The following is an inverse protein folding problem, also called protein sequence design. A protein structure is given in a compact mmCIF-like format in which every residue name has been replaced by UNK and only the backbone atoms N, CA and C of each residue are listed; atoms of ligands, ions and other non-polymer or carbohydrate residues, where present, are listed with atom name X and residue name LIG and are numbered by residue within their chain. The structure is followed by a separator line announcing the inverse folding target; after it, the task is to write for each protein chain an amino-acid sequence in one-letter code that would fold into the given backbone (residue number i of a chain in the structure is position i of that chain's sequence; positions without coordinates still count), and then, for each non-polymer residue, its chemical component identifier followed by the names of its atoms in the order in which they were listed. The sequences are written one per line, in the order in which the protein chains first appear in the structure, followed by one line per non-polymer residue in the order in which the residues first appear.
data_IF_546832664995
#
_entry.id   IF_546832664995
#
_cell.length_a   1.000
_cell.length_b   1.000
_cell.length_c   1.000
_cell.angle_alpha   90.00
_cell.angle_beta   90.00
_cell.angle_gamma   90.00
#
_symmetry.space_group_name_H-M   'P 1'
#
loop_
_entity.id
_entity.type
_entity.pdbx_description
1 polymer ?
#
# COMPACT_ATOMS: atom_id res chain seq x y z
N UNK A 1 -20.64 59.37 7.39
CA UNK A 1 -19.66 58.59 7.74
C UNK A 1 -19.22 57.47 8.18
N UNK A 2 -19.47 56.32 7.10
CA UNK A 2 -20.07 55.01 6.85
C UNK A 2 -18.37 54.17 7.08
N UNK A 3 -18.55 53.60 8.51
CA UNK A 3 -17.13 52.77 9.11
C UNK A 3 -16.92 51.08 8.04
N UNK A 4 -16.59 51.29 6.95
CA UNK A 4 -16.31 50.36 6.28
C UNK A 4 -14.73 48.92 6.87
N UNK A 5 -15.02 48.50 7.60
CA UNK A 5 -14.03 48.02 8.27
C UNK A 5 -13.96 46.55 7.37
N UNK A 6 -12.63 46.01 6.64
CA UNK A 6 -13.20 44.78 5.86
C UNK A 6 -12.87 43.70 6.79
N UNK A 7 -13.69 42.94 6.31
CA UNK A 7 -14.41 42.07 7.16
C UNK A 7 -12.53 40.41 6.87
N UNK A 8 -12.13 40.09 8.27
CA UNK A 8 -11.03 39.58 8.40
C UNK A 8 -11.41 38.19 7.55
N UNK A 9 -10.71 37.37 6.83
CA UNK A 9 -11.15 35.98 6.31
C UNK A 9 -10.73 35.03 7.65
N UNK A 10 -11.29 33.98 8.12
CA UNK A 10 -10.75 33.16 8.98
C UNK A 10 -9.13 32.69 8.49
N UNK A 11 -8.29 32.92 8.96
CA UNK A 11 -7.36 32.06 9.03
C UNK A 11 -8.06 30.22 8.72
N UNK A 12 -6.69 29.96 7.22
CA UNK A 12 -7.47 28.38 7.09
C UNK A 12 -6.94 27.39 8.14
N UNK A 13 -7.68 26.89 8.62
CA UNK A 13 -7.28 25.65 9.74
C UNK A 13 -6.99 24.89 8.98
N UNK A 14 -5.87 24.63 8.54
CA UNK A 14 -5.03 23.55 8.96
C UNK A 14 -4.75 22.67 9.66
N UNK A 15 -4.94 21.54 9.95
CA UNK A 15 -4.97 20.67 10.71
C UNK A 15 -3.06 20.69 11.25
N UNK A 16 -2.80 21.22 12.19
CA UNK A 16 -0.99 21.16 12.57
C UNK A 16 -1.27 19.92 13.21
N UNK A 17 -0.11 19.21 12.31
CA UNK A 17 -0.46 17.68 12.49
C UNK A 17 0.51 17.07 11.11
N UNK A 18 0.74 17.62 9.84
CA UNK A 18 2.03 17.55 8.62
C UNK A 18 3.33 17.86 9.10
N UNK A 19 3.73 18.20 10.42
CA UNK A 19 5.56 18.24 10.47
C UNK A 19 6.18 17.54 9.44
N UNK A 20 6.48 18.00 8.28
CA UNK A 20 7.61 16.50 7.14
C UNK A 20 8.73 16.74 8.09
N UNK A 21 8.85 15.21 7.84
CA UNK A 21 9.98 14.60 8.12
C UNK A 21 11.24 14.51 9.35
N UNK A 22 10.49 13.83 10.63
CA UNK A 22 11.95 12.75 10.99
C UNK A 22 12.88 12.14 9.55
N UNK A 23 14.03 12.25 10.02
CA UNK A 23 14.98 11.30 8.69
C UNK A 23 14.50 9.61 9.08
N UNK A 24 13.49 9.07 9.65
CA UNK A 24 12.92 8.07 10.11
C UNK A 24 12.44 7.13 9.06
N UNK A 25 12.47 5.88 8.70
CA UNK A 25 11.83 5.07 8.02
C UNK A 25 10.52 4.93 8.29
N UNK A 26 9.83 5.77 6.90
CA UNK A 26 8.26 5.08 7.03
C UNK A 26 7.87 4.15 7.77
N UNK A 27 8.78 3.03 7.65
CA UNK A 27 8.25 1.75 8.57
C UNK A 27 9.52 0.85 9.02
N UNK A 28 9.77 1.18 10.08
CA UNK A 28 10.77 -0.02 10.85
C UNK A 28 9.84 -0.76 11.67
N UNK A 29 10.65 -2.27 11.65
CA UNK A 29 9.58 -3.84 12.61
C UNK A 29 11.32 -4.54 13.22
N UNK A 30 11.47 -4.34 14.19
CA UNK A 30 12.36 -4.74 15.00
C UNK A 30 12.13 -6.28 15.95
N UNK A 31 12.87 -7.16 15.46
CA UNK A 31 12.81 -8.52 16.22
C UNK A 31 11.45 -8.96 16.01
N UNK A 32 10.09 -8.80 15.41
CA UNK A 32 9.22 -9.24 15.49
C UNK A 32 8.25 -10.79 15.43
N UNK A 33 7.87 -10.89 16.63
CA UNK A 33 7.23 -11.81 16.88
C UNK A 33 5.75 -12.29 16.43
N UNK A 34 5.58 -13.83 15.90
CA UNK A 34 4.10 -13.46 15.87
C UNK A 34 3.90 -15.04 16.14
N UNK A 35 3.16 -15.14 16.71
CA UNK A 35 3.17 -16.62 17.33
C UNK A 35 1.42 -16.93 17.44
N UNK A 36 0.92 -17.70 17.01
CA UNK A 36 -0.27 -18.26 17.19
C UNK A 36 -0.21 -19.88 17.73
N UNK A 37 -0.65 -19.93 19.15
CA UNK A 37 -0.67 -21.48 19.65
C UNK A 37 1.16 -21.58 20.04
N UNK A 38 0.85 -22.65 19.61
CA UNK A 38 2.38 -23.40 19.91
C UNK A 38 3.05 -22.87 18.10
N UNK A 39 2.40 -22.47 17.17
CA UNK A 39 2.94 -22.01 15.76
C UNK A 39 3.70 -21.03 15.86
N UNK A 40 4.93 -20.51 15.50
CA UNK A 40 5.27 -19.57 15.78
C UNK A 40 5.98 -19.23 13.96
N UNK A 41 5.37 -17.98 13.57
CA UNK A 41 5.48 -17.35 11.67
C UNK A 41 6.23 -16.75 11.64
N UNK A 42 6.70 -15.63 12.38
CA UNK A 42 7.76 -14.92 12.60
C UNK A 42 8.48 -15.07 13.59
N UNK A 43 9.95 -15.23 13.43
CA UNK A 43 10.71 -15.11 15.22
C UNK A 43 11.78 -14.17 14.97
N UNK A 44 11.75 -12.97 15.57
CA UNK A 44 12.50 -12.25 14.96
C UNK A 44 13.34 -11.43 14.10
N UNK A 45 11.75 -11.08 13.17
CA UNK A 45 11.87 -10.34 12.42
C UNK A 45 12.00 -8.72 12.26
N UNK A 46 13.14 -8.44 11.86
CA UNK A 46 13.51 -7.01 10.87
C UNK A 46 13.14 -6.83 9.83
N UNK A 47 12.72 -5.22 9.63
CA UNK A 47 12.78 -4.76 8.21
C UNK A 47 12.23 -2.91 8.52
N UNK A 48 13.13 -3.10 7.50
CA UNK A 48 13.25 -1.24 7.20
C UNK A 48 12.15 -1.08 5.79
N UNK A 49 11.64 -0.42 5.38
CA UNK A 49 11.01 0.13 4.58
C UNK A 49 11.70 2.04 4.45
N UNK A 50 12.16 2.30 2.97
CA UNK A 50 12.64 3.89 2.87
C UNK A 50 11.70 4.47 2.35
N UNK A 51 11.61 5.77 2.58
CA UNK A 51 10.72 6.59 2.14
C UNK A 51 10.13 6.63 0.74
N UNK A 52 9.57 6.62 -0.07
CA UNK A 52 8.85 7.06 -1.54
C UNK A 52 9.84 5.47 -2.16
N UNK A 53 9.82 4.78 -1.45
CA UNK A 53 10.19 3.24 -2.17
C UNK A 53 9.08 2.28 -2.75
N UNK A 54 8.78 1.64 -3.47
CA UNK A 54 8.04 0.36 -3.51
C UNK A 54 8.49 -0.91 -3.24
N UNK A 55 8.30 -1.20 -2.00
CA UNK A 55 9.29 -2.40 -1.21
C UNK A 55 8.36 -3.69 -1.77
N UNK A 56 8.43 -4.27 -2.31
CA UNK A 56 8.15 -5.73 -3.07
C UNK A 56 8.40 -6.92 -1.85
N UNK A 57 7.23 -7.67 -0.97
CA UNK A 57 7.54 -8.33 0.13
C UNK A 57 6.87 -9.61 -0.76
N UNK A 58 7.97 -11.03 -1.05
CA UNK A 58 8.03 -12.07 -1.48
C UNK A 58 7.94 -13.27 -0.52
N UNK A 59 7.47 -14.22 -0.47
CA UNK A 59 7.87 -15.82 -0.33
C UNK A 59 7.16 -16.85 -0.19
N UNK A 60 7.27 -17.86 0.44
CA UNK A 60 6.48 -19.48 0.04
C UNK A 60 5.00 -19.07 0.52
N UNK A 61 4.21 -19.76 0.23
CA UNK A 61 2.85 -19.71 0.74
C UNK A 61 2.86 -19.94 2.21
N UNK A 62 2.10 -19.42 3.16
CA UNK A 62 1.94 -19.47 4.44
C UNK A 62 3.43 -19.09 5.27
N UNK A 63 4.51 -18.22 4.79
CA UNK A 63 5.91 -17.53 4.94
C UNK A 63 5.25 -16.18 5.73
N UNK A 64 4.11 -16.12 6.00
CA UNK A 64 3.46 -14.98 6.79
C UNK A 64 3.30 -13.57 6.17
N UNK A 65 3.48 -13.23 5.07
CA UNK A 65 3.43 -12.06 4.68
C UNK A 65 2.33 -11.53 4.87
N UNK A 66 1.27 -11.46 4.86
CA UNK A 66 -0.12 -10.66 5.27
C UNK A 66 -0.14 -10.98 6.65
N UNK A 67 0.35 -12.03 7.68
CA UNK A 67 0.73 -11.38 9.09
C UNK A 67 1.68 -10.68 9.00
N UNK A 68 2.39 -10.11 8.94
CA UNK A 68 3.70 -9.32 8.75
C UNK A 68 2.81 -7.66 8.60
N UNK A 69 1.99 -7.94 7.64
CA UNK A 69 1.47 -6.72 6.80
C UNK A 69 0.46 -6.06 8.10
N UNK A 70 -0.57 -7.24 8.28
CA UNK A 70 -1.26 -7.11 9.41
C UNK A 70 -0.84 -6.78 10.86
N UNK A 71 0.21 -6.96 11.17
CA UNK A 71 1.26 -6.52 12.39
C UNK A 71 1.56 -5.07 11.94
N UNK A 72 1.95 -4.64 10.52
CA UNK A 72 2.38 -3.16 10.56
C UNK A 72 1.10 -1.94 10.68
N UNK A 73 0.25 -2.84 10.13
CA UNK A 73 -1.04 -1.69 9.98
C UNK A 73 -2.03 -1.68 11.31
N UNK A 74 -1.58 -2.60 12.39
CA UNK A 74 -1.94 -2.62 13.89
C UNK A 74 -3.38 -3.84 13.57
N UNK A 75 -3.53 -4.07 12.86
CA UNK A 75 -4.67 -5.40 12.86
C UNK A 75 -3.94 -7.09 13.50
N UNK A 76 -3.31 -7.10 13.75
CA UNK A 76 -2.75 -8.20 14.44
C UNK A 76 -1.50 -7.77 15.46
N UNK A 77 -1.98 -8.22 16.96
CA UNK A 77 -0.87 -7.58 17.67
C UNK A 77 0.34 -8.73 17.75
N UNK A 78 1.24 -8.45 17.47
CA UNK A 78 2.84 -9.25 18.27
C UNK A 78 2.88 -10.16 19.55
N UNK A 79 3.54 -10.86 19.71
CA UNK A 79 3.58 -11.37 20.70
C UNK A 79 5.28 -11.02 21.40
N UNK A 80 6.09 -10.33 20.10
CA UNK A 80 7.23 -9.88 20.91
C UNK A 80 7.61 -8.54 19.37
N UNK A 81 8.57 -8.00 20.10
CA UNK A 81 9.20 -6.88 19.29
C UNK A 81 8.66 -5.49 18.94
N UNK A 82 9.05 -4.80 18.62
CA UNK A 82 8.46 -3.49 17.89
C UNK A 82 8.23 -3.29 16.60
N UNK A 83 7.33 -2.37 17.02
CA UNK A 83 7.20 -1.91 14.93
C UNK A 83 6.82 -0.14 15.31
N UNK A 84 7.82 0.03 14.31
CA UNK A 84 7.21 2.12 13.94
C UNK A 84 6.85 2.27 12.93
N UNK A 85 5.69 2.93 12.50
CA UNK A 85 5.49 3.52 11.50
C UNK A 85 5.23 5.10 11.15
N UNK A 86 5.64 5.50 10.74
CA UNK A 86 5.87 7.37 10.42
C UNK A 86 6.19 8.01 11.31
N UNK A 87 7.16 7.29 12.59
CA UNK A 87 7.90 7.69 13.52
C UNK A 87 7.13 7.47 14.78
N UNK A 88 6.29 7.12 14.97
CA UNK A 88 5.38 6.65 15.74
C UNK A 88 5.20 4.77 16.08
N UNK A 89 5.71 4.53 17.39
CA UNK A 89 5.35 3.02 17.86
C UNK A 89 4.17 3.11 17.59
N UNK A 90 4.08 1.91 17.07
CA UNK A 90 2.32 0.92 17.37
C UNK A 90 2.12 0.24 17.97
N UNK A 91 3.34 -1.12 18.42
CA UNK A 91 3.03 -2.05 19.22
C UNK A 91 2.83 -1.62 20.42
N UNK A 92 1.88 -2.18 21.11
CA UNK A 92 1.67 -2.61 22.79
C UNK A 92 0.76 -0.97 23.13
N UNK A 93 0.57 0.06 22.05
CA UNK A 93 -0.23 0.97 22.46
C UNK A 93 -1.89 0.77 21.83
N UNK A 94 -2.95 1.32 22.63
CA UNK A 94 -4.11 1.20 22.06
C UNK A 94 -4.21 2.15 20.80
N UNK A 95 -4.98 0.63 20.07
CA UNK A 95 -5.38 1.45 19.11
C UNK A 95 -6.44 2.99 18.27
N UNK A 96 -6.82 2.95 19.73
CA UNK A 96 -7.55 4.47 19.62
C UNK A 96 -6.55 5.47 19.62
N UNK A 97 -5.19 5.35 20.66
CA UNK A 97 -4.44 6.52 20.45
C UNK A 97 -3.22 6.63 19.06
N UNK A 98 -3.69 5.43 18.30
CA UNK A 98 -3.26 5.67 17.22
C UNK A 98 -3.83 6.23 15.89
N UNK A 99 -4.88 6.56 16.37
CA UNK A 99 -6.22 7.35 14.96
C UNK A 99 -5.30 8.54 14.26
N UNK A 100 -3.97 9.04 14.99
CA UNK A 100 -4.01 10.41 13.93
C UNK A 100 -2.55 9.95 12.80
N UNK A 101 -2.13 8.63 13.36
CA UNK A 101 -1.14 7.69 12.26
C UNK A 101 -2.00 7.05 11.26
N UNK A 102 -3.09 6.51 11.90
CA UNK A 102 -3.81 5.56 10.89
C UNK A 102 -4.53 6.43 9.76
N UNK A 103 -4.88 7.30 9.48
CA UNK A 103 -5.02 8.54 8.82
C UNK A 103 -4.41 8.83 7.74
N UNK A 104 -3.01 8.61 8.13
CA UNK A 104 -1.70 8.26 7.18
C UNK A 104 -1.58 6.98 6.13
N UNK A 105 -2.19 6.67 5.94
CA UNK A 105 -2.01 5.23 5.35
C UNK A 105 -3.11 4.86 4.94
N UNK A 106 -3.19 3.92 3.44
CA UNK A 106 -4.79 3.44 2.80
C UNK A 106 -3.93 1.88 2.82
N UNK A 107 -5.07 1.21 2.55
CA UNK A 107 -4.96 -0.18 2.94
C UNK A 107 -5.66 -0.71 1.58
N UNK A 108 -5.11 -1.35 0.85
CA UNK A 108 -5.84 -2.58 -0.28
C UNK A 108 -5.69 -3.69 -0.40
N UNK A 109 -6.61 -4.68 0.63
CA UNK A 109 -6.59 -6.22 1.25
C UNK A 109 -6.54 -6.76 -0.62
N UNK A 110 -6.75 -7.87 -0.58
CA UNK A 110 -6.75 -8.73 -1.41
C UNK A 110 -8.45 -8.56 -2.08
N UNK A 111 -8.68 -8.84 -2.79
CA UNK A 111 -10.17 -8.69 -3.10
C UNK A 111 -10.89 -7.17 -3.26
N UNK A 112 -10.37 -6.59 -3.15
CA UNK A 112 -10.69 -4.83 -2.51
C UNK A 112 -10.91 -4.46 -1.47
N UNK A 113 -12.22 -5.94 -0.81
CA UNK A 113 -12.49 -5.63 0.52
C UNK A 113 -13.96 -4.27 0.47
N UNK A 114 -14.16 -4.04 -0.59
CA UNK A 114 -15.29 -3.32 -0.48
C UNK A 114 -16.74 -3.65 -0.03
N UNK A 115 -17.68 -2.83 1.00
CA UNK A 115 -18.49 -2.98 1.74
C UNK A 115 -19.48 -3.13 0.30
N UNK A 116 -20.28 -4.31 0.23
CA UNK A 116 -21.39 -4.64 -1.36
C UNK A 116 -22.07 -3.93 -1.11
N UNK A 117 -23.44 -3.39 0.36
CA UNK A 117 -24.00 -2.10 0.20
C UNK A 117 -24.10 -1.30 -0.04
N UNK A 118 -22.39 -0.34 -0.36
CA UNK A 118 -22.42 0.51 -0.39
C UNK A 118 -21.93 0.70 -2.12
N UNK A 119 -22.36 1.80 -2.82
CA UNK A 119 -21.55 2.57 -3.62
C UNK A 119 -20.20 2.38 -3.93
N UNK A 120 -19.58 2.42 -4.96
CA UNK A 120 -18.03 2.99 -5.20
C UNK A 120 -18.03 4.54 -4.61
N UNK A 121 -18.43 5.15 -5.05
CA UNK A 121 -18.53 6.68 -3.92
C UNK A 121 -18.49 6.61 -2.03
N UNK A 122 -19.47 6.05 -2.48
CA UNK A 122 -19.97 5.58 -1.12
C UNK A 122 -19.00 4.95 0.07
N UNK A 123 -18.10 3.85 -0.91
CA UNK A 123 -17.17 2.83 -0.29
C UNK A 123 -15.73 3.58 0.05
N UNK A 124 -15.97 4.67 -0.58
CA UNK A 124 -14.63 5.92 -1.03
C UNK A 124 -14.53 6.72 0.42
N UNK A 125 -16.15 7.20 0.54
CA UNK A 125 -16.12 8.49 1.96
C UNK A 125 -16.30 7.57 3.35
N UNK A 126 -16.31 6.41 3.38
CA UNK A 126 -16.23 5.49 4.40
C UNK A 126 -15.05 6.00 5.09
N UNK A 127 -13.82 6.02 4.69
CA UNK A 127 -12.43 6.74 5.62
C UNK A 127 -12.85 8.18 5.79
N UNK A 128 -13.46 9.01 5.27
CA UNK A 128 -13.69 10.37 5.28
C UNK A 128 -14.70 10.70 6.21
N UNK A 129 -15.53 9.92 6.32
CA UNK A 129 -16.97 10.04 7.12
C UNK A 129 -16.30 9.65 8.64
N UNK A 130 -14.90 8.57 8.87
CA UNK A 130 -14.63 8.26 9.65
C UNK A 130 -13.22 9.06 10.79
N UNK A 131 -12.50 9.51 9.91
CA UNK A 131 -11.70 10.48 10.34
C UNK A 131 -11.95 12.12 9.90
N UNK A 132 -12.90 12.28 9.26
CA UNK A 132 -12.94 13.99 9.28
C UNK A 132 -14.54 14.09 9.19
N UNK A 133 -15.63 13.53 10.18
CA UNK A 133 -16.74 13.40 9.89
C UNK A 133 -17.61 15.35 9.51
N UNK A 134 -16.78 16.14 9.82
CA UNK A 134 -17.29 17.58 9.54
C UNK A 134 -17.31 17.86 8.35
N UNK A 135 -16.24 17.29 7.36
CA UNK A 135 -16.76 17.41 5.89
C UNK A 135 -18.03 17.63 5.35
N UNK A 136 -18.38 19.17 4.82
CA UNK A 136 -19.53 18.87 3.93
C UNK A 136 -19.81 17.62 3.52
N UNK A 137 -20.89 17.29 3.06
CA UNK A 137 -21.43 15.85 2.30
C UNK A 137 -21.29 16.29 0.82
N UNK A 138 -21.37 17.41 -0.25
CA UNK A 138 -20.92 17.66 -0.96
C UNK A 138 -19.70 17.89 -1.31
N UNK A 139 -19.03 18.35 -0.77
CA UNK A 139 -17.35 17.97 -0.64
C UNK A 139 -16.92 17.01 -0.40
N UNK A 140 -17.57 15.88 0.28
CA UNK A 140 -16.91 14.72 0.79
C UNK A 140 -17.20 13.84 -0.87
N UNK A 141 -18.30 13.93 -1.38
CA UNK A 141 -18.61 13.09 -2.53
C UNK A 141 -17.47 13.99 -3.71
N UNK A 142 -17.47 15.11 -4.11
CA UNK A 142 -16.45 15.57 -4.86
C UNK A 142 -15.02 14.88 -4.65
N UNK A 143 -14.87 14.97 -3.19
CA UNK A 143 -13.18 13.74 -3.10
C UNK A 143 -13.58 12.87 -3.63
N UNK A 144 -14.18 11.91 -2.91
CA UNK A 144 -14.48 10.91 -3.51
C UNK A 144 -14.48 10.28 -5.26
N UNK A 145 -15.56 11.24 -5.68
CA UNK A 145 -15.61 11.52 -7.42
C UNK A 145 -13.91 11.55 -7.69
N UNK A 146 -12.84 12.45 -7.45
CA UNK A 146 -11.93 12.71 -7.76
C UNK A 146 -10.34 11.16 -7.25
N UNK A 147 -11.04 10.66 -6.10
CA UNK A 147 -10.29 9.50 -5.96
C UNK A 147 -10.53 8.23 -6.80
N UNK A 148 -11.98 8.27 -7.39
CA UNK A 148 -12.49 6.87 -8.19
C UNK A 148 -11.14 7.16 -9.41
N UNK A 149 -11.71 8.70 -9.89
CA UNK A 149 -11.08 8.99 -11.10
C UNK A 149 -9.33 8.93 -11.04
N UNK A 150 -8.68 9.40 -9.95
CA UNK A 150 -7.18 9.18 -9.92
C UNK A 150 -6.79 7.73 -10.02
N UNK A 151 -7.94 6.43 -9.18
CA UNK A 151 -7.56 5.17 -9.44
C UNK A 151 -8.16 4.38 -10.93
N UNK A 152 -7.98 5.29 -11.73
CA UNK A 152 -8.42 4.76 -13.28
C UNK A 152 -9.33 4.02 -13.30
N UNK A 153 -10.90 4.55 -12.63
CA UNK A 153 -12.30 4.02 -13.11
C UNK A 153 -12.81 5.01 -13.71
N UNK A 154 -13.34 4.85 -14.38
CA UNK A 154 -14.35 5.50 -15.24
C UNK A 154 -15.46 6.33 -14.34
N UNK A 155 -15.81 7.48 -14.18
CA UNK A 155 -16.85 8.11 -13.65
C UNK A 155 -18.44 7.38 -13.35
N UNK A 156 -18.89 6.94 -14.56
CA UNK A 156 -19.90 6.21 -14.22
C UNK A 156 -19.58 5.33 -12.86
N UNK A 157 -18.52 4.61 -12.49
CA UNK A 157 -18.17 3.53 -11.99
C UNK A 157 -18.64 4.23 -10.27
N UNK A 158 -18.96 5.86 -10.04
CA UNK A 158 -18.76 5.80 -8.95
C UNK A 158 -20.74 5.46 -8.10
N UNK A 159 -21.85 5.26 -9.04
CA UNK A 159 -22.88 5.09 -8.76
C UNK A 159 -22.78 3.37 -8.50
N UNK A 160 -21.99 2.54 -9.14
CA UNK A 160 -22.40 1.21 -9.40
C UNK A 160 -21.90 0.52 -7.97
N UNK A 161 -22.63 -0.39 -7.57
CA UNK A 161 -22.33 -1.02 -6.46
C UNK A 161 -21.42 -2.26 -6.96
N UNK A 162 -20.68 -2.94 -5.60
CA UNK A 162 -19.11 -3.80 -6.10
C UNK A 162 -19.95 -4.90 -6.92
N UNK A 163 -21.01 -5.25 -6.49
CA UNK A 163 -21.53 -6.65 -7.42
C UNK A 163 -21.82 -6.45 -8.99
N UNK A 164 -21.24 -5.25 -9.43
CA UNK A 164 -22.01 -4.67 -11.19
C UNK A 164 -20.12 -4.44 -11.51
N UNK A 165 -19.14 -4.91 -10.49
CA UNK A 165 -17.52 -4.78 -10.87
C UNK A 165 -17.41 -5.49 -11.24
N UNK A 166 -16.57 -5.57 -12.73
CA UNK A 166 -15.23 -6.95 -13.09
C UNK A 166 -14.22 -6.49 -11.47
N UNK A 167 -13.40 -7.52 -11.30
CA UNK A 167 -12.54 -8.19 -11.08
C UNK A 167 -11.20 -6.40 -10.57
N UNK A 168 -10.97 -6.43 -11.77
CA UNK A 168 -10.13 -5.19 -11.82
C UNK A 168 -11.11 -3.61 -11.45
N UNK A 169 -11.93 -3.68 -11.61
CA UNK A 169 -12.74 -2.47 -11.53
C UNK A 169 -12.71 -2.67 -9.62
N UNK A 170 -12.94 -3.73 -9.37
CA UNK A 170 -13.41 -3.96 -7.58
C UNK A 170 -11.86 -3.42 -7.29
N UNK A 171 -10.60 -3.79 -7.54
CA UNK A 171 -9.66 -3.41 -7.16
C UNK A 171 -9.12 -2.45 -7.16
N UNK A 172 -9.38 -1.22 -8.60
CA UNK A 172 -9.34 0.00 -8.52
C UNK A 172 -10.40 0.66 -7.71
N UNK A 173 -11.77 0.63 -7.09
CA UNK A 173 -12.55 1.14 -6.64
C UNK A 173 -11.82 0.53 -4.87
N UNK A 174 -10.81 -0.65 -4.57
CA UNK A 174 -10.82 -0.53 -3.70
C UNK A 174 -9.08 0.82 -3.22
N UNK A 175 -8.54 0.46 -4.30
CA UNK A 175 -7.16 1.88 -4.12
C UNK A 175 -7.90 2.72 -4.52
N UNK A 176 -8.99 3.56 -5.05
CA UNK A 176 -9.18 4.71 -4.34
C UNK A 176 -9.71 4.97 -3.09
N UNK A 177 -10.52 4.15 -2.19
CA UNK A 177 -11.08 4.05 -0.91
C UNK A 177 -9.48 3.77 -0.35
N UNK A 178 -8.46 3.45 -0.54
CA UNK A 178 -7.15 3.55 0.07
C UNK A 178 -6.82 4.73 0.31
N UNK A 179 -6.82 5.50 -0.95
CA UNK A 179 -6.49 6.91 -1.52
C UNK A 179 -7.16 8.02 -0.77
N UNK A 180 -8.47 7.72 -0.27
CA UNK A 180 -9.17 8.98 0.22
C UNK A 180 -8.85 9.57 0.78
N UNK A 181 -7.69 9.53 1.92
CA UNK A 181 -7.08 10.49 2.97
C UNK A 181 -5.83 10.90 2.54
N UNK A 182 -5.28 11.12 1.25
CA UNK A 182 -4.28 11.40 0.85
C UNK A 182 -2.91 10.82 1.73
N UNK A 183 -3.12 9.19 1.74
CA UNK A 183 -2.21 8.92 2.66
C UNK A 183 -0.53 8.85 2.20
N UNK A 184 0.31 8.81 3.25
CA UNK A 184 1.50 8.76 2.91
C UNK A 184 2.18 7.39 2.99
N UNK A 185 2.01 6.30 2.96
CA UNK A 185 1.78 4.90 2.80
C UNK A 185 0.50 4.00 2.25
N UNK A 186 0.93 3.10 1.11
CA UNK A 186 -0.05 2.62 0.89
C UNK A 186 0.08 1.08 1.16
N UNK A 187 -0.57 0.27 1.43
CA UNK A 187 -0.20 -1.27 1.47
C UNK A 187 -0.83 -1.62 0.44
N UNK A 188 -0.80 -2.86 -0.45
CA UNK A 188 -1.31 -3.47 -1.18
C UNK A 188 -0.82 -4.70 -0.68
N UNK A 189 -2.19 -5.87 -0.70
CA UNK A 189 -1.69 -7.11 -0.22
C UNK A 189 -2.52 -7.90 -1.73
N UNK A 190 -1.48 -8.71 -2.97
CA UNK A 190 -1.94 -8.96 -3.96
C UNK A 190 -3.14 -8.27 -4.85
N UNK A 191 -2.20 -7.03 -5.60
CA UNK A 191 -3.64 -5.99 -5.97
C UNK A 191 -3.63 -6.35 -7.55
N UNK A 192 -2.50 -7.60 -8.27
CA UNK A 192 -2.54 -8.31 -9.48
C UNK A 192 -3.63 -9.25 -9.38
N UNK A 193 -3.46 -9.91 -8.40
CA UNK A 193 -4.26 -11.51 -8.23
C UNK A 193 -5.73 -11.26 -8.90
N UNK A 194 -5.77 -12.54 -9.89
CA UNK A 194 -6.84 -12.85 -10.39
C UNK A 194 -7.03 -10.88 -11.62
N UNK A 195 -6.01 -10.60 -12.04
CA UNK A 195 -6.44 -9.94 -12.97
C UNK A 195 -5.66 -10.48 -14.30
N UNK A 196 -6.68 -10.40 -15.65
CA UNK A 196 -5.25 -10.61 -16.97
C UNK A 196 -4.45 -9.47 -17.20
N UNK A 197 -3.59 -10.57 -17.73
CA UNK A 197 -2.29 -9.67 -18.02
C UNK A 197 -1.97 -7.98 -18.11
N UNK A 198 -3.13 -7.70 -19.26
CA UNK A 198 -3.25 -6.60 -19.42
C UNK A 198 -3.70 -5.69 -18.44
N UNK A 199 -4.39 -6.28 -17.62
CA UNK A 199 -5.42 -5.55 -16.32
C UNK A 199 -4.18 -5.12 -15.22
N UNK A 200 -3.42 -6.57 -15.09
CA UNK A 200 -2.11 -6.40 -13.89
C UNK A 200 -1.31 -5.53 -14.61
N UNK A 201 -0.42 -5.03 -16.14
CA UNK A 201 0.61 -4.11 -16.19
C UNK A 201 -0.15 -2.68 -16.03
N UNK A 202 -1.46 -2.42 -16.51
CA UNK A 202 -2.15 -1.41 -16.02
C UNK A 202 -2.02 -0.99 -14.57
N UNK A 203 -2.58 -1.98 -13.65
CA UNK A 203 -2.20 -1.24 -12.23
C UNK A 203 -1.42 -1.14 -11.66
N UNK A 204 -0.01 -1.96 -12.19
CA UNK A 204 1.46 -1.90 -11.70
C UNK A 204 1.85 -0.23 -12.34
N UNK A 205 1.80 0.20 -13.30
CA UNK A 205 2.15 1.17 -13.92
C UNK A 205 1.29 2.44 -13.15
N UNK A 206 -0.60 2.02 -12.95
CA UNK A 206 -0.99 2.99 -12.00
C UNK A 206 0.07 3.55 -10.74
N UNK A 207 0.13 2.23 -10.27
CA UNK A 207 1.16 1.94 -8.56
C UNK A 207 2.11 3.06 -8.64
N UNK A 208 2.81 3.26 -9.61
CA UNK A 208 4.07 3.73 -10.37
C UNK A 208 4.03 5.19 -10.52
N UNK A 209 3.11 4.99 -11.44
CA UNK A 209 2.73 6.49 -11.63
C UNK A 209 1.92 7.53 -10.07
N UNK A 210 1.13 6.67 -9.40
CA UNK A 210 0.65 7.35 -8.51
C UNK A 210 2.00 7.74 -7.11
N UNK A 211 2.76 6.71 -6.92
CA UNK A 211 3.99 6.48 -6.24
C UNK A 211 4.75 7.70 -6.45
N UNK A 212 5.18 8.18 -7.91
CA UNK A 212 5.59 9.53 -8.35
C UNK A 212 5.07 10.63 -8.21
N UNK A 213 3.74 10.90 -8.57
CA UNK A 213 3.02 11.98 -8.01
C UNK A 213 2.38 12.33 -7.30
N UNK A 214 2.20 11.46 -5.99
CA UNK A 214 2.10 11.31 -5.14
C UNK A 214 2.86 11.57 -3.73
N UNK A 215 3.94 11.15 -4.18
CA UNK A 215 5.23 11.02 -3.02
C UNK A 215 5.13 9.78 -2.11
N UNK A 216 4.21 8.27 -2.73
CA UNK A 216 3.90 7.77 -1.99
C UNK A 216 5.00 6.41 -1.18
N UNK A 217 4.94 6.12 -0.23
CA UNK A 217 5.83 4.90 0.14
C UNK A 217 4.72 3.50 0.08
N UNK A 218 5.50 2.52 -0.81
CA UNK A 218 4.18 1.68 -0.80
C UNK A 218 4.95 0.04 -0.61
N UNK A 219 4.20 -0.37 0.47
CA UNK A 219 3.99 -1.57 0.69
C UNK A 219 3.38 -2.89 0.00
N UNK A 220 3.98 -3.83 -0.93
CA UNK A 220 3.38 -4.66 -1.71
C UNK A 220 3.53 -5.85 -1.20
N UNK A 221 2.72 -6.58 -1.33
CA UNK A 221 2.83 -8.12 -0.97
C UNK A 221 2.76 -8.80 -2.45
N UNK A 222 3.18 -9.24 -3.50
CA UNK A 222 2.65 -10.04 -4.69
C UNK A 222 3.50 -11.34 -4.57
N UNK A 223 3.19 -12.46 -5.35
CA UNK A 223 3.46 -13.74 -5.73
C UNK A 223 4.10 -13.36 -7.65
N UNK A 224 3.15 -12.17 -7.68
CA UNK A 224 3.90 -12.06 -9.73
C UNK A 224 5.44 -11.40 -9.96
N UNK A 225 5.97 -12.26 -10.66
CA UNK A 225 7.43 -11.61 -11.06
C UNK A 225 7.22 -10.41 -11.60
N UNK A 226 5.90 -10.47 -13.02
CA UNK A 226 5.84 -9.43 -13.83
C UNK A 226 5.99 -7.84 -13.23
N UNK A 227 5.02 -8.09 -11.58
CA UNK A 227 4.79 -6.76 -10.93
C UNK A 227 5.79 -6.54 -10.17
N UNK A 228 6.92 -7.77 -9.10
CA UNK A 228 8.22 -7.04 -9.37
C UNK A 228 9.10 -6.55 -9.59
N UNK A 229 8.84 -6.86 -11.19
CA UNK A 229 10.06 -6.13 -12.03
C UNK A 229 9.65 -5.20 -12.60
N UNK A 230 8.35 -4.75 -12.50
CA UNK A 230 8.21 -3.20 -13.34
C UNK A 230 7.64 -2.56 -12.12
N UNK A 231 7.47 -3.34 -10.93
CA UNK A 231 7.17 -1.63 -9.91
C UNK A 231 7.95 -1.72 -8.65
N UNK A 232 8.53 -2.79 -8.51
CA UNK A 232 9.44 -2.73 -7.20
C UNK A 232 10.65 -2.11 -6.87
N UNK A 233 11.18 -0.95 -6.57
CA UNK A 233 12.31 -0.33 -5.95
C UNK A 233 13.04 -1.57 -5.43
N UNK A 234 12.77 -2.23 -4.38
CA UNK A 234 13.53 -3.43 -3.30
C UNK A 234 12.71 -4.66 -3.19
N UNK A 235 12.89 -5.62 -2.66
CA UNK A 235 12.25 -6.52 -2.42
C UNK A 235 12.85 -7.47 -1.00
N UNK A 236 12.00 -7.54 -0.21
CA UNK A 236 11.67 -8.39 0.79
C UNK A 236 11.51 -9.83 0.58
N UNK A 237 12.51 -10.52 0.84
CA UNK A 237 12.31 -12.42 0.98
C UNK A 237 12.07 -12.31 2.27
N UNK A 238 10.60 -13.22 2.65
CA UNK A 238 10.34 -13.96 3.72
C UNK A 238 10.34 -15.12 3.28
N UNK A 239 11.53 -16.10 4.41
CA UNK A 239 11.67 -17.29 4.55
C UNK A 239 12.49 -17.61 5.88
N UNK A 240 11.99 -18.64 6.22
CA UNK A 240 12.95 -19.09 7.86
C UNK A 240 12.40 -18.36 8.73
N UNK A 241 11.06 -17.44 8.88
CA UNK A 241 10.10 -16.77 9.80
C UNK A 241 10.38 -15.54 10.05
N UNK A 242 11.74 -15.42 8.81
CA UNK A 242 12.26 -14.43 8.75
C UNK A 242 12.44 -13.56 7.70
N UNK A 243 12.83 -12.12 7.50
CA UNK A 243 13.30 -11.61 6.04
C UNK A 243 15.20 -12.14 6.07
N UNK A 244 15.06 -12.72 4.93
CA UNK A 244 16.39 -13.29 4.99
C UNK A 244 17.18 -12.36 3.68
N UNK A 245 16.65 -11.96 3.17
CA UNK A 245 17.54 -10.65 2.13
C UNK A 245 16.28 -9.29 1.78
N UNK A 246 17.13 -8.24 1.69
CA UNK A 246 16.34 -7.12 0.99
C UNK A 246 17.28 -6.37 0.37
N UNK A 247 16.90 -6.03 -0.79
CA UNK A 247 17.81 -5.51 -1.81
C UNK A 247 17.01 -5.43 -3.23
N UNK A 248 17.98 -5.05 -4.33
CA UNK A 248 17.55 -4.89 -5.77
C UNK A 248 17.19 -6.64 -6.33
N UNK A 249 16.54 -6.71 -7.12
CA UNK A 249 16.33 -7.92 -7.74
C UNK A 249 17.43 -8.76 -7.74
N UNK A 250 18.44 -7.66 -8.92
CA UNK A 250 20.03 -8.30 -9.19
C UNK A 250 20.78 -8.55 -7.86
N UNK A 251 20.94 -7.51 -7.12
CA UNK A 251 21.51 -7.90 -5.49
C UNK A 251 20.70 -9.36 -5.29
N UNK A 252 19.90 -9.71 -5.10
CA UNK A 252 19.25 -10.70 -4.42
C UNK A 252 19.78 -11.62 -4.85
N UNK A 253 19.83 -11.80 -6.09
CA UNK A 253 20.02 -13.37 -6.69
C UNK A 253 21.29 -13.55 -7.02
N UNK A 254 22.38 -12.33 -6.36
CA UNK A 254 23.90 -12.13 -5.78
C UNK A 254 23.93 -13.13 -4.67
N UNK A 255 22.97 -13.38 -3.94
CA UNK A 255 23.45 -13.82 -2.55
C UNK A 255 23.71 -15.12 -2.50
N UNK A 256 22.96 -15.73 -3.45
CA UNK A 256 23.30 -17.29 -3.26
C UNK A 256 22.44 -18.22 -2.74
N UNK A 257 21.30 -17.66 -2.17
CA UNK A 257 20.50 -18.22 -1.45
C UNK A 257 19.20 -19.26 -2.12
N UNK A 258 19.32 -20.38 -1.62
CA UNK A 258 18.86 -21.64 -2.85
C UNK A 258 17.15 -21.27 -3.46
N UNK A 259 16.34 -20.98 -2.62
CA UNK A 259 15.10 -20.40 -2.49
C UNK A 259 15.07 -19.15 -3.38
N UNK A 260 15.61 -17.97 -3.22
CA UNK A 260 15.95 -16.82 -4.38
C UNK A 260 16.17 -17.24 -5.38
N UNK A 261 17.41 -18.14 -5.57
CA UNK A 261 17.59 -18.27 -7.07
C UNK A 261 16.86 -19.46 -7.81
N UNK A 262 15.93 -19.90 -6.85
CA UNK A 262 14.97 -21.19 -7.10
C UNK A 262 13.75 -20.03 -8.00
N UNK A 263 13.33 -19.17 -7.18
CA UNK A 263 12.37 -18.20 -7.45
C UNK A 263 12.44 -17.01 -8.55
N UNK A 264 13.22 -16.46 -8.23
CA UNK A 264 14.18 -15.45 -9.45
C UNK A 264 14.94 -16.23 -10.99
N UNK A 265 15.88 -16.91 -10.75
CA UNK A 265 16.11 -17.90 -11.67
C UNK A 265 15.37 -19.28 -12.50
N UNK A 266 14.30 -19.67 -11.52
CA UNK A 266 13.22 -20.56 -11.98
C UNK A 266 12.47 -19.97 -13.85
N UNK A 267 12.05 -20.99 -14.31
CA UNK A 267 11.42 -20.73 -15.54
C UNK A 267 10.76 -19.44 -15.89
N UNK A 268 9.85 -19.34 -15.14
CA UNK A 268 9.10 -17.71 -14.94
C UNK A 268 9.45 -16.72 -14.18
N UNK A 269 10.80 -16.42 -13.44
CA UNK A 269 11.83 -15.70 -13.37
C UNK A 269 12.16 -15.26 -14.29
N UNK A 270 13.31 -16.05 -14.89
CA UNK A 270 14.15 -15.53 -16.42
C UNK A 270 12.97 -15.05 -17.82
N UNK A 271 11.56 -15.80 -17.76
CA UNK A 271 10.85 -15.26 -18.68
C UNK A 271 10.41 -13.27 -18.23
N UNK A 272 9.67 -13.18 -17.30
CA UNK A 272 9.56 -12.39 -16.19
C UNK A 272 10.80 -10.79 -16.58
N UNK A 273 12.38 -11.25 -16.23
CA UNK A 273 13.51 -10.88 -16.34
C UNK A 273 13.61 -9.94 -17.81
N UNK A 274 13.46 -11.37 -18.50
CA UNK A 274 13.64 -11.43 -20.49
C UNK A 274 12.12 -10.22 -20.47
N UNK A 275 11.00 -10.41 -20.05
CA UNK A 275 10.13 -9.39 -20.26
C UNK A 275 10.44 -7.69 -19.92
N UNK A 276 10.68 -8.02 -19.09
CA UNK A 276 11.04 -6.58 -18.31
C UNK A 276 12.31 -6.09 -19.48
N UNK A 277 13.53 -6.75 -19.29
CA UNK A 277 14.31 -5.89 -20.50
C UNK A 277 14.02 -5.66 -21.71
N UNK A 278 12.92 -6.56 -22.37
CA UNK A 278 12.35 -6.11 -23.60
C UNK A 278 11.72 -4.96 -23.59
N UNK A 279 10.80 -4.77 -22.70
CA UNK A 279 9.90 -3.40 -22.48
C UNK A 279 11.07 -2.00 -21.90
N UNK A 280 11.82 -2.21 -21.57
CA UNK A 280 13.07 -1.35 -20.99
C UNK A 280 13.81 -0.85 -22.61
N UNK A 281 14.15 -1.76 -23.39
CA UNK A 281 14.82 -1.33 -24.73
C UNK A 281 13.70 -0.54 -25.61
N UNK A 282 12.54 -0.64 -25.61
CA UNK A 282 10.96 -0.35 -26.51
C UNK A 282 11.39 1.12 -26.26
N UNK A 283 11.12 1.48 -24.74
CA UNK A 283 10.76 3.26 -24.43
C UNK A 283 12.22 3.63 -24.55
N UNK A 284 13.46 3.16 -24.69
CA UNK A 284 14.83 3.93 -24.58
C UNK A 284 14.14 4.25 -26.24
N UNK A 285 14.01 3.95 -26.61
CA UNK A 285 13.87 3.80 -28.58
C UNK A 285 13.25 4.79 -29.10
N UNK A 286 11.74 5.30 -28.30
CA UNK A 286 11.13 6.37 -28.68
C UNK A 286 11.71 7.72 -28.45
#
# INVERSE_FOLDING_TARGET
MSDDTPATMPETILPEGHARSSDAPPIEVRGLINQFGTFRVHDGLDLTVRKGEILGVVGGSGSGKSVLMRSIIGLQVPTGGEIDVLGKTITGIDPDQNIGVRSRWGVLFQGGALFSTLTVGENVEVPLKQFYPEIDPELRREIARYKVLLSGLPEDAIAKYPSELSGGMKKRAGLARALALDPELLFLDEPTAGLDPIGAAKFDRLTVELKETLGLTVFLITHDLDTLYESCDRVAVLADKKVIAVGTIPELIETGHSWIEEYFNGVRGRAARSSHQASHLREKSV
#
